data_IF_313874327022
#
_entry.id   IF_313874327022
#
_cell.length_a   1.000
_cell.length_b   1.000
_cell.length_c   1.000
_cell.angle_alpha   90.00
_cell.angle_beta   90.00
_cell.angle_gamma   90.00
#
_symmetry.space_group_name_H-M   'P 1'
#
loop_
_entity.id
_entity.type
_entity.pdbx_description
1 polymer ?
#
# COMPACT_ATOMS: atom_id res chain seq x y z
N UNK A 1 10.21 1.72 -26.83
CA UNK A 1 9.56 2.63 -25.91
C UNK A 1 9.22 2.10 -24.59
N UNK A 2 10.13 2.12 -23.58
CA UNK A 2 9.46 1.65 -22.51
C UNK A 2 8.33 2.88 -21.82
N UNK A 3 7.43 2.70 -21.92
CA UNK A 3 6.25 3.54 -21.40
C UNK A 3 6.23 3.43 -19.91
N UNK A 4 6.60 4.79 -19.55
CA UNK A 4 6.50 4.95 -18.00
C UNK A 4 5.41 4.91 -17.63
N UNK A 5 5.02 3.79 -16.69
CA UNK A 5 3.57 3.62 -16.42
C UNK A 5 3.90 4.23 -14.94
N UNK A 6 3.38 5.43 -14.47
CA UNK A 6 2.91 5.99 -13.21
C UNK A 6 1.66 4.93 -12.82
N UNK A 7 2.17 4.37 -11.44
CA UNK A 7 1.69 3.53 -10.32
C UNK A 7 1.55 3.85 -9.13
N UNK A 8 0.78 3.62 -8.17
CA UNK A 8 0.66 3.46 -6.75
C UNK A 8 1.11 2.02 -6.43
N UNK A 9 2.21 2.09 -5.23
CA UNK A 9 2.33 0.35 -5.12
C UNK A 9 2.12 0.28 -3.59
N UNK A 10 0.77 -0.31 -3.55
CA UNK A 10 0.64 -1.55 -1.49
C UNK A 10 1.39 -2.78 -1.50
N UNK A 11 1.66 -2.66 -0.26
CA UNK A 11 2.31 -3.78 0.19
C UNK A 11 1.97 -3.97 1.84
N UNK A 12 2.49 -5.35 1.71
CA UNK A 12 1.33 -5.57 3.61
C UNK A 12 3.75 -5.24 3.93
N UNK A 13 3.39 -5.12 5.54
CA UNK A 13 4.90 -5.47 6.46
C UNK A 13 4.68 -6.97 6.34
N UNK A 14 6.25 -7.06 6.56
CA UNK A 14 6.73 -8.39 6.16
C UNK A 14 5.82 -9.46 7.74
N UNK A 15 5.58 -8.79 8.59
CA UNK A 15 5.05 -9.06 9.79
C UNK A 15 3.90 -8.51 10.44
N UNK A 16 2.68 -9.34 10.96
CA UNK A 16 1.66 -8.70 11.48
C UNK A 16 2.38 -7.79 12.65
N UNK A 17 1.41 -6.88 12.78
CA UNK A 17 1.73 -5.52 14.06
C UNK A 17 0.44 -5.54 15.43
N UNK A 18 0.73 -5.20 16.32
CA UNK A 18 -0.30 -4.94 16.65
C UNK A 18 -0.22 -3.41 16.75
N UNK A 19 -1.52 -2.66 17.38
CA UNK A 19 -1.82 -1.23 17.50
C UNK A 19 -0.77 -0.77 17.99
N UNK A 20 -0.12 -1.39 19.05
CA UNK A 20 1.46 -0.76 19.69
C UNK A 20 2.36 -0.34 18.59
N UNK A 21 1.85 0.75 17.66
CA UNK A 21 2.91 0.71 16.32
C UNK A 21 4.08 2.12 17.08
N UNK A 22 4.20 2.31 18.11
CA UNK A 22 4.29 3.73 18.65
C UNK A 22 4.20 4.93 17.53
N UNK A 23 2.63 4.80 17.50
CA UNK A 23 2.31 5.94 16.31
C UNK A 23 2.46 5.74 15.03
N UNK A 24 1.80 6.74 13.99
CA UNK A 24 1.63 6.60 12.85
C UNK A 24 3.49 7.09 12.18
N UNK A 25 4.23 7.50 12.81
CA UNK A 25 5.35 7.70 12.82
C UNK A 25 6.52 6.41 12.80
N UNK A 26 5.73 5.68 13.72
CA UNK A 26 6.70 4.25 14.04
C UNK A 26 5.95 3.43 12.79
N UNK A 27 4.66 3.33 12.41
CA UNK A 27 4.15 2.69 11.47
C UNK A 27 5.01 3.26 10.42
N UNK A 28 4.80 4.60 9.61
CA UNK A 28 5.73 5.10 8.66
C UNK A 28 7.28 4.56 8.45
N UNK A 29 7.56 4.59 9.37
CA UNK A 29 9.24 4.15 9.74
C UNK A 29 9.08 2.86 8.87
N UNK A 30 8.15 1.79 9.67
CA UNK A 30 8.62 0.25 9.39
C UNK A 30 8.53 0.23 7.95
N UNK A 31 7.19 1.03 7.03
CA UNK A 31 7.04 1.12 5.76
C UNK A 31 8.41 1.09 5.12
N UNK A 32 9.21 2.60 5.77
CA UNK A 32 10.02 2.86 4.57
C UNK A 32 11.48 2.15 4.64
N UNK A 33 11.52 1.26 5.99
CA UNK A 33 12.78 0.15 6.23
C UNK A 33 12.30 -0.28 5.72
N UNK A 34 11.61 -1.51 5.78
CA UNK A 34 11.42 -2.51 4.39
C UNK A 34 10.90 -2.24 3.54
N UNK A 35 10.22 -1.29 2.71
CA UNK A 35 10.27 -0.98 1.38
C UNK A 35 11.87 -0.72 1.16
N UNK A 36 12.77 -0.12 1.54
CA UNK A 36 14.16 -0.05 1.17
C UNK A 36 15.10 -1.48 1.30
N UNK A 37 15.01 -2.34 1.92
CA UNK A 37 15.45 -3.72 2.23
C UNK A 37 14.65 -4.50 0.82
N UNK A 38 13.87 -4.23 0.30
CA UNK A 38 13.45 -4.89 -0.87
C UNK A 38 13.77 -4.25 -1.64
N UNK A 39 14.40 -3.01 -1.90
CA UNK A 39 14.84 -2.28 -3.19
C UNK A 39 13.71 -1.93 -3.95
N UNK A 40 12.40 -1.28 -3.04
CA UNK A 40 11.43 -0.40 -3.90
C UNK A 40 11.93 0.75 -3.88
N UNK A 41 11.49 1.92 -4.80
CA UNK A 41 11.96 3.14 -5.03
C UNK A 41 10.43 3.58 -4.54
N UNK A 42 10.46 4.69 -4.11
CA UNK A 42 9.58 5.85 -3.70
C UNK A 42 9.08 6.08 -2.37
N UNK A 43 8.25 6.83 -1.92
CA UNK A 43 8.28 7.13 -0.68
C UNK A 43 6.98 6.26 -0.21
N UNK A 44 7.37 5.14 0.34
CA UNK A 44 5.90 4.16 1.52
C UNK A 44 5.84 5.06 2.74
N UNK A 45 4.49 4.85 3.24
CA UNK A 45 3.98 5.55 4.29
C UNK A 45 2.56 4.47 4.48
N UNK A 46 2.24 4.18 5.99
CA UNK A 46 1.19 2.98 6.08
C UNK A 46 0.09 3.79 6.07
N UNK A 47 -0.85 2.46 5.57
CA UNK A 47 -1.98 2.79 4.86
C UNK A 47 -2.84 2.48 6.27
N UNK A 48 -3.02 4.27 6.98
CA UNK A 48 -3.98 4.00 8.26
C UNK A 48 -3.98 5.17 8.32
N UNK A 49 -5.37 5.99 9.05
CA UNK A 49 -5.61 7.12 9.51
C UNK A 49 -5.00 7.31 10.65
N UNK A 50 -4.98 8.61 11.03
CA UNK A 50 -3.96 8.69 12.35
C UNK A 50 -4.90 9.86 13.17
N UNK A 51 -4.81 10.57 14.10
CA UNK A 51 -5.41 11.66 14.48
C UNK A 51 -5.36 12.89 13.71
N UNK A 52 -4.24 13.12 12.94
CA UNK A 52 -4.23 14.49 11.93
C UNK A 52 -4.47 14.27 10.84
N UNK A 53 -4.51 12.87 10.21
CA UNK A 53 -4.54 12.40 8.64
C UNK A 53 -5.28 11.38 8.63
N UNK A 54 -6.65 11.45 7.51
CA UNK A 54 -7.61 10.80 7.28
C UNK A 54 -6.69 9.80 6.17
N UNK A 55 -6.78 8.54 6.39
CA UNK A 55 -6.19 7.33 5.11
C UNK A 55 -6.34 7.77 3.75
N UNK A 56 -7.43 8.55 3.17
CA UNK A 56 -7.73 8.82 2.10
C UNK A 56 -6.95 10.33 1.47
N UNK A 57 -6.18 10.92 2.70
CA UNK A 57 -5.61 11.92 2.43
C UNK A 57 -4.10 11.47 2.10
N UNK A 58 -3.35 10.18 2.27
CA UNK A 58 -1.99 10.04 2.17
C UNK A 58 -1.47 10.23 0.99
N UNK A 59 -2.07 9.91 -0.56
CA UNK A 59 -2.06 10.29 -1.58
C UNK A 59 -2.16 11.60 -2.15
N UNK A 60 -1.04 12.28 -2.69
CA UNK A 60 -1.34 13.73 -3.26
C UNK A 60 -2.41 13.55 -4.27
N UNK A 61 -3.00 14.89 -4.27
CA UNK A 61 -4.38 14.99 -5.48
C UNK A 61 -4.07 14.79 -6.74
N UNK A 62 -3.22 15.35 -7.55
CA UNK A 62 -2.34 14.78 -8.77
C UNK A 62 -2.27 13.13 -8.90
N UNK A 63 -1.96 12.60 -8.02
CA UNK A 63 -1.95 11.19 -8.47
C UNK A 63 -3.05 10.21 -7.70
N UNK A 64 -4.03 10.61 -7.51
CA UNK A 64 -5.23 9.67 -7.28
C UNK A 64 -5.57 9.22 -8.15
N UNK A 65 -5.75 9.52 -9.53
CA UNK A 65 -5.91 8.82 -10.84
C UNK A 65 -5.03 7.30 -11.09
N UNK A 66 -4.32 7.18 -10.50
CA UNK A 66 -3.09 6.45 -10.69
C UNK A 66 -3.33 5.06 -10.08
N UNK A 67 -3.04 3.66 -11.29
CA UNK A 67 -3.70 2.09 -10.31
C UNK A 67 -3.05 2.21 -9.37
N UNK A 68 -3.28 1.64 -8.40
CA UNK A 68 -2.99 0.51 -7.50
C UNK A 68 -2.49 -0.76 -7.68
N UNK A 69 -1.50 -0.99 -7.66
CA UNK A 69 -0.82 -2.47 -7.72
C UNK A 69 0.17 -3.05 -6.60
N UNK A 70 0.22 -4.36 -6.42
CA UNK A 70 0.76 -4.80 -5.80
C UNK A 70 2.44 -4.71 -6.25
N UNK A 71 3.02 -5.53 -4.93
CA UNK A 71 4.77 -5.11 -5.32
C UNK A 71 5.07 -6.17 -6.54
N UNK A 72 4.82 -6.82 -7.47
CA UNK A 72 4.62 -7.80 -8.52
C UNK A 72 4.11 -7.06 -9.75
N UNK A 73 3.36 -5.84 -9.52
CA UNK A 73 2.91 -5.10 -10.58
C UNK A 73 1.43 -5.46 -11.00
N UNK A 74 0.11 -6.56 -10.50
CA UNK A 74 -0.39 -6.59 -10.62
C UNK A 74 -1.48 -5.61 -9.79
N UNK A 75 -2.97 -5.31 -10.67
CA UNK A 75 -3.37 -4.33 -10.34
C UNK A 75 -4.60 -4.62 -9.10
N UNK A 76 -4.44 -4.21 -8.10
CA UNK A 76 -5.54 -4.17 -6.73
C UNK A 76 -6.49 -3.23 -7.04
N UNK A 77 -6.65 -2.08 -7.67
CA UNK A 77 -7.52 -1.31 -7.80
C UNK A 77 -7.47 0.13 -8.78
N UNK A 78 -7.92 0.15 -9.28
CA UNK A 78 -8.26 0.99 -10.69
C UNK A 78 -7.61 2.67 -10.53
N UNK A 79 -7.97 2.99 -9.17
CA UNK A 79 -7.23 4.59 -8.23
C UNK A 79 -7.34 4.28 -7.47
N UNK A 80 -7.12 5.23 -6.64
CA UNK A 80 -7.36 6.01 -5.48
C UNK A 80 -8.42 6.79 -5.02
N UNK A 81 -8.86 7.41 -6.50
CA UNK A 81 -10.16 7.81 -6.26
C UNK A 81 -11.28 6.82 -5.63
N UNK A 82 -11.59 5.83 -6.71
CA UNK A 82 -12.08 5.07 -6.38
C UNK A 82 -12.04 3.86 -5.49
N UNK A 83 -10.99 3.88 -4.77
CA UNK A 83 -11.00 3.09 -3.43
C UNK A 83 -11.58 3.48 -2.39
N UNK A 84 -11.85 4.95 -2.82
CA UNK A 84 -11.94 6.18 -1.44
C UNK A 84 -12.98 6.28 -1.73
N UNK A 85 -14.59 5.82 -2.61
CA UNK A 85 -16.07 6.52 -3.34
C UNK A 85 -16.89 6.27 -2.25
N UNK A 86 -16.42 5.64 -1.58
CA UNK A 86 -17.75 5.38 -0.32
C UNK A 86 -18.38 3.49 -0.56
N UNK A 87 -17.86 3.02 -1.61
CA UNK A 87 -18.65 1.85 -1.57
C UNK A 87 -17.87 0.71 -0.54
N UNK A 88 -16.84 0.79 0.30
CA UNK A 88 -16.14 0.00 1.01
C UNK A 88 -15.07 -0.66 0.34
N UNK A 89 -13.96 -0.25 -0.76
CA UNK A 89 -13.25 -0.67 -1.29
C UNK A 89 -13.20 -1.96 -1.65
N UNK A 90 -14.31 -2.65 -2.27
CA UNK A 90 -14.13 -4.09 -2.47
C UNK A 90 -12.80 -4.32 -3.52
N UNK A 91 -12.26 -5.13 -3.28
CA UNK A 91 -11.17 -6.15 -4.73
C UNK A 91 -12.65 -7.03 -5.68
N UNK A 92 -12.48 -6.39 -6.88
CA UNK A 92 -12.96 -6.97 -7.93
C UNK A 92 -12.84 -8.58 -8.10
N UNK A 93 -11.85 -9.43 -7.27
CA UNK A 93 -11.06 -10.99 -7.79
C UNK A 93 -10.63 -10.56 -6.40
N UNK A 94 -9.83 -12.45 -6.21
CA UNK A 94 -9.31 -12.59 -4.85
C UNK A 94 -8.04 -11.49 -5.27
N UNK A 95 -7.48 -10.70 -3.96
CA UNK A 95 -6.62 -10.09 -4.30
C UNK A 95 -4.90 -11.29 -4.23
N UNK A 96 -4.18 -10.27 -4.89
CA UNK A 96 -2.45 -10.99 -4.32
C UNK A 96 -2.55 -9.89 -3.76
N UNK A 97 -2.28 -10.03 -2.15
CA UNK A 97 -0.92 -8.89 -1.31
C UNK A 97 0.22 -9.25 -1.04
N UNK A 98 1.20 -8.67 -1.28
CA UNK A 98 2.64 -9.34 -1.20
C UNK A 98 2.77 -8.26 -0.14
N UNK A 99 3.57 -9.04 1.06
CA UNK A 99 4.76 -8.35 2.04
C UNK A 99 5.70 -7.90 0.97
N UNK A 100 6.91 -7.05 1.51
CA UNK A 100 7.95 -6.94 1.41
C UNK A 100 8.75 -7.23 0.91
N UNK A 101 8.80 -8.55 1.54
CA UNK A 101 10.12 -9.79 1.25
C UNK A 101 8.99 -10.71 0.31
N UNK A 102 8.22 -10.46 0.07
CA UNK A 102 7.33 -11.53 -1.25
C UNK A 102 6.37 -12.60 -0.96
N UNK A 103 5.75 -12.45 0.16
CA UNK A 103 4.94 -13.62 0.75
C UNK A 103 3.79 -12.80 0.55
N UNK A 104 2.56 -13.44 0.18
CA UNK A 104 1.29 -13.46 -0.33
C UNK A 104 0.39 -13.61 1.05
N UNK A 105 0.39 -12.79 1.69
CA UNK A 105 -0.58 -12.51 2.81
C UNK A 105 -1.62 -13.42 3.37
N UNK A 106 -2.38 -13.51 2.11
CA UNK A 106 -3.96 -14.30 1.81
C UNK A 106 -3.36 -15.39 1.82
N UNK A 107 -2.37 -16.47 1.37
CA UNK A 107 -2.26 -17.89 1.25
C UNK A 107 -0.86 -18.38 2.20
N UNK A 108 -0.57 -17.71 2.58
CA UNK A 108 0.83 -17.43 3.44
C UNK A 108 0.90 -17.50 4.50
N UNK A 109 0.43 -18.59 5.28
CA UNK A 109 0.10 -18.59 6.98
C UNK A 109 1.37 -18.70 7.34
N UNK A 110 2.21 -18.59 7.22
CA UNK A 110 3.95 -18.79 7.57
C UNK A 110 4.83 -17.40 8.02
#
# INVERSE_FOLDING_TARGET
EASINFQLRMAALNEPISGDMHGIRGADYACYRQAKRAGLRGTFRAFLSSRVQNVDSIVRLGDRDLPIVNIKGDVLFNSWKEMFNGHGAYFSQNPRIYSFNGKNILTDLT
#
